data_IF_796468497822
#
_entry.id   IF_796468497822
#
_cell.length_a   1.000
_cell.length_b   1.000
_cell.length_c   1.000
_cell.angle_alpha   90.00
_cell.angle_beta   90.00
_cell.angle_gamma   90.00
#
_symmetry.space_group_name_H-M   'P 1'
#
loop_
_entity.id
_entity.type
_entity.pdbx_description
1 polymer ?
#
# COMPACT_ATOMS: atom_id res chain seq x y z
N UNK A 1 0.16 -26.65 -21.22
CA UNK A 1 0.25 -26.38 -20.15
C UNK A 1 0.86 -24.85 -19.65
N UNK A 2 -0.11 -24.23 -19.53
CA UNK A 2 0.29 -22.85 -19.11
C UNK A 2 0.85 -22.74 -17.45
N UNK A 3 2.17 -22.34 -17.63
CA UNK A 3 2.59 -22.21 -16.18
C UNK A 3 2.05 -21.36 -15.45
N UNK A 4 0.99 -21.36 -14.69
CA UNK A 4 0.58 -20.67 -13.40
C UNK A 4 2.12 -20.25 -12.43
N UNK A 5 2.24 -19.32 -12.49
CA UNK A 5 3.38 -18.52 -11.97
C UNK A 5 2.28 -18.07 -11.11
N UNK A 6 1.91 -18.73 -9.78
CA UNK A 6 1.35 -18.05 -8.59
C UNK A 6 2.14 -16.91 -7.79
N UNK A 7 0.79 -16.17 -7.50
CA UNK A 7 1.35 -14.70 -6.64
C UNK A 7 2.58 -15.04 -5.39
N UNK A 8 3.36 -15.03 -5.16
CA UNK A 8 4.31 -15.00 -3.43
C UNK A 8 3.75 -13.76 -3.03
N UNK A 9 3.08 -14.73 -2.15
CA UNK A 9 2.09 -13.56 -1.07
C UNK A 9 3.22 -13.60 0.37
N UNK A 10 3.13 -12.93 1.35
CA UNK A 10 3.29 -13.44 2.99
C UNK A 10 1.87 -12.89 3.76
N UNK A 11 1.19 -13.51 4.39
CA UNK A 11 0.54 -12.83 5.31
C UNK A 11 0.73 -13.18 6.69
N UNK A 12 0.72 -12.40 7.63
CA UNK A 12 1.25 -13.02 9.33
C UNK A 12 0.06 -11.93 10.00
N UNK A 13 -1.07 -11.53 9.04
CA UNK A 13 -2.21 -10.90 9.90
C UNK A 13 -2.89 -11.46 11.33
N UNK A 14 -2.78 -10.49 11.84
CA UNK A 14 -3.23 -10.84 13.30
C UNK A 14 -2.34 -11.75 14.24
N UNK A 15 -1.25 -11.67 14.16
CA UNK A 15 -0.06 -12.86 14.74
C UNK A 15 0.34 -12.50 15.92
N UNK A 16 -0.23 -10.99 16.54
CA UNK A 16 0.48 -10.84 17.48
C UNK A 16 1.93 -10.28 17.64
N UNK A 17 2.41 -10.22 16.50
CA UNK A 17 4.02 -9.80 16.22
C UNK A 17 4.17 -8.35 17.08
N UNK A 18 5.47 -8.23 17.23
CA UNK A 18 6.15 -6.76 18.03
C UNK A 18 7.38 -6.30 17.91
N UNK A 19 7.71 -5.16 17.99
CA UNK A 19 9.05 -4.53 17.56
C UNK A 19 9.11 -3.57 16.59
N UNK A 20 10.45 -4.11 15.77
CA UNK A 20 10.57 -3.26 14.47
C UNK A 20 10.64 -4.02 13.44
N UNK A 21 10.49 -3.43 12.10
CA UNK A 21 10.80 -4.26 10.67
C UNK A 21 12.25 -4.18 10.91
N UNK A 22 13.28 -5.15 10.35
CA UNK A 22 14.37 -4.95 10.13
C UNK A 22 14.48 -4.61 9.04
N UNK A 23 15.64 -3.33 8.38
CA UNK A 23 16.16 -2.63 7.37
C UNK A 23 17.26 -2.98 6.66
N UNK A 24 17.39 -4.22 5.72
CA UNK A 24 18.19 -5.12 5.58
C UNK A 24 17.73 -5.98 4.58
N UNK A 25 16.26 -5.42 3.57
CA UNK A 25 15.95 -6.06 2.70
C UNK A 25 16.74 -5.94 1.46
N UNK A 26 17.45 -7.04 0.82
CA UNK A 26 18.53 -6.71 -0.43
C UNK A 26 17.49 -7.19 -1.21
N UNK A 27 17.01 -8.07 -2.07
CA UNK A 27 16.38 -8.51 -3.08
C UNK A 27 14.55 -8.83 -2.07
N UNK A 28 13.63 -8.80 -3.27
CA UNK A 28 12.24 -9.02 -2.77
C UNK A 28 11.57 -9.92 -3.69
N UNK A 29 10.94 -10.70 -3.89
CA UNK A 29 10.62 -11.27 -4.83
C UNK A 29 8.66 -11.41 -4.44
N UNK A 30 8.36 -10.96 -3.37
CA UNK A 30 6.93 -10.87 -2.92
C UNK A 30 5.90 -9.88 -4.23
N UNK A 31 4.81 -10.37 -3.96
CA UNK A 31 4.09 -9.42 -4.76
C UNK A 31 2.56 -8.95 -3.59
N UNK A 32 2.52 -10.09 -2.63
CA UNK A 32 1.78 -9.69 -1.67
C UNK A 32 2.26 -9.52 -0.29
N UNK A 33 2.27 -8.49 0.54
CA UNK A 33 2.55 -8.57 1.92
C UNK A 33 1.54 -7.88 3.03
N UNK A 34 1.09 -8.70 4.10
CA UNK A 34 -0.18 -8.20 5.06
C UNK A 34 0.54 -8.85 6.51
N UNK A 35 0.33 -7.23 7.09
CA UNK A 35 1.06 -7.51 8.03
C UNK A 35 0.16 -7.02 9.41
N UNK A 36 -1.29 -6.85 9.15
CA UNK A 36 -2.25 -6.15 9.72
C UNK A 36 -2.87 -6.78 10.60
N UNK A 37 -2.88 -6.15 11.73
CA UNK A 37 -3.65 -6.29 13.12
C UNK A 37 -1.88 -6.99 13.81
N UNK A 38 -1.20 -6.25 14.19
CA UNK A 38 -0.41 -6.65 14.60
C UNK A 38 -0.27 -5.41 15.55
N UNK A 39 1.14 -5.73 17.01
CA UNK A 39 1.71 -4.63 17.42
C UNK A 39 3.08 -4.21 16.95
N UNK A 40 3.10 -4.20 15.50
CA UNK A 40 5.07 -3.54 15.16
C UNK A 40 5.13 -2.27 15.32
N UNK A 41 6.02 -1.35 15.72
CA UNK A 41 6.28 -0.49 16.52
C UNK A 41 7.80 0.39 15.29
N UNK A 42 7.93 1.76 15.43
CA UNK A 42 8.82 2.00 14.60
C UNK A 42 8.81 2.73 13.80
N UNK A 43 9.53 2.70 12.29
CA UNK A 43 9.13 3.22 11.18
C UNK A 43 9.01 1.38 9.88
N UNK A 44 8.52 2.36 8.75
CA UNK A 44 9.07 1.08 7.82
C UNK A 44 9.89 1.05 7.20
N UNK A 45 10.60 0.10 7.06
CA UNK A 45 11.99 -0.09 6.52
C UNK A 45 12.16 -0.10 5.08
N UNK A 46 13.26 1.65 4.70
CA UNK A 46 13.50 1.88 3.63
C UNK A 46 14.08 0.75 2.19
N UNK A 47 14.52 -0.10 2.71
CA UNK A 47 14.57 -1.13 1.81
C UNK A 47 13.58 -1.97 0.81
N UNK A 48 12.26 -2.22 1.80
CA UNK A 48 11.10 -2.59 0.98
C UNK A 48 11.62 -2.02 -0.77
N UNK A 49 11.61 -0.66 -0.48
CA UNK A 49 11.68 0.01 -2.21
C UNK A 49 12.58 -0.99 -3.00
N UNK A 50 13.39 -2.13 -2.38
CA UNK A 50 13.92 -3.69 -3.09
C UNK A 50 12.71 -4.12 -3.75
N UNK A 51 11.43 -4.50 -3.01
CA UNK A 51 10.76 -5.35 -3.82
C UNK A 51 10.21 -4.53 -4.65
N UNK A 52 10.75 -4.98 -5.88
CA UNK A 52 9.70 -4.36 -7.18
C UNK A 52 8.79 -4.93 -7.71
N UNK A 53 8.00 -5.84 -7.46
CA UNK A 53 7.24 -7.01 -7.93
C UNK A 53 6.20 -7.00 -6.90
N UNK A 54 6.50 -5.94 -6.02
CA UNK A 54 5.39 -5.66 -4.72
C UNK A 54 3.91 -4.99 -5.46
N UNK A 55 2.87 -5.40 -5.23
CA UNK A 55 1.45 -5.04 -5.63
C UNK A 55 0.43 -4.81 -4.62
N UNK A 56 0.60 -5.74 -3.44
CA UNK A 56 0.11 -5.35 -2.43
C UNK A 56 0.99 -5.20 -1.06
N UNK A 57 0.58 -3.81 0.16
CA UNK A 57 1.21 -3.63 1.00
C UNK A 57 0.30 -3.39 2.10
N UNK A 58 -0.40 -3.82 2.75
CA UNK A 58 -1.15 -3.98 4.24
C UNK A 58 0.16 -4.35 6.02
N UNK A 59 0.15 -2.99 6.25
CA UNK A 59 0.66 -2.90 7.55
C UNK A 59 -0.90 -2.09 8.72
N UNK A 60 -2.08 -1.91 7.94
CA UNK A 60 -2.82 -1.64 9.20
C UNK A 60 -3.05 -2.21 10.41
N UNK A 61 -3.18 -1.17 11.24
CA UNK A 61 -3.60 -1.88 12.95
C UNK A 61 -2.62 -2.44 13.35
N UNK A 62 -1.85 -1.15 13.16
CA UNK A 62 -0.67 -1.83 14.31
C UNK A 62 0.15 -0.91 14.73
N UNK A 63 1.33 0.10 15.41
CA UNK A 63 1.97 0.75 16.27
C UNK A 63 2.66 1.89 15.40
N UNK A 64 3.22 1.61 14.01
CA UNK A 64 4.42 2.09 13.08
C UNK A 64 3.66 3.91 13.24
N UNK A 65 4.74 4.45 13.62
CA UNK A 65 5.24 5.65 13.87
C UNK A 65 5.96 6.47 12.92
N UNK A 66 5.68 6.91 11.04
CA UNK A 66 6.51 7.09 10.31
C UNK A 66 6.01 8.38 9.58
N UNK A 67 6.87 9.11 8.71
CA UNK A 67 6.04 9.93 8.00
C UNK A 67 5.49 9.57 6.75
N UNK A 68 4.28 10.38 6.10
CA UNK A 68 4.28 9.62 4.73
C UNK A 68 5.38 9.15 4.17
N UNK A 69 4.74 8.08 3.24
CA UNK A 69 5.79 6.70 2.45
C UNK A 69 6.44 7.05 0.74
N UNK A 70 6.54 8.51 0.87
CA UNK A 70 7.11 8.95 -0.70
C UNK A 70 8.12 7.83 -1.08
N UNK A 71 8.76 7.87 -0.50
CA UNK A 71 10.04 6.31 -0.76
C UNK A 71 9.48 5.18 -1.51
N UNK A 72 8.50 5.12 -1.52
CA UNK A 72 7.92 3.98 -2.24
C UNK A 72 7.43 4.09 -3.35
N UNK A 73 7.38 5.60 -3.64
CA UNK A 73 6.76 5.69 -5.33
C UNK A 73 7.94 4.52 -6.14
N UNK A 74 9.13 4.49 -5.77
CA UNK A 74 10.08 3.77 -6.59
C UNK A 74 9.25 2.25 -7.02
N UNK A 75 8.17 1.75 -5.98
CA UNK A 75 8.15 0.48 -6.38
C UNK A 75 6.86 0.42 -7.85
N UNK A 76 7.07 -0.19 -8.59
CA UNK A 76 6.44 0.40 -9.67
C UNK A 76 5.29 -0.39 -9.78
N UNK A 77 5.10 -1.35 -9.27
CA UNK A 77 3.50 -2.45 -9.40
C UNK A 77 2.35 -2.23 -8.48
N UNK A 78 3.12 -1.07 -7.50
CA UNK A 78 2.50 -1.10 -5.50
C UNK A 78 0.81 -0.73 -6.26
N UNK A 79 -0.16 -1.41 -6.03
CA UNK A 79 -1.58 -0.98 -6.65
C UNK A 79 -2.57 -0.94 -5.16
N UNK A 80 -2.05 -1.69 -4.17
CA UNK A 80 -3.08 -1.32 -2.79
C UNK A 80 -1.99 -1.18 -1.53
N UNK A 81 -2.22 0.22 -0.97
CA UNK A 81 -1.22 0.54 -0.10
C UNK A 81 -2.65 0.73 0.82
N UNK A 82 -2.14 0.38 2.24
CA UNK A 82 -3.33 0.09 3.51
C UNK A 82 -2.03 0.58 4.33
N UNK A 83 -2.16 1.75 5.13
CA UNK A 83 -1.52 2.21 6.35
C UNK A 83 -2.29 2.49 7.64
N UNK A 84 -3.58 2.10 7.55
CA UNK A 84 -4.17 2.46 8.55
C UNK A 84 -4.96 1.16 9.66
N UNK A 85 -5.34 1.42 10.76
CA UNK A 85 -4.68 2.89 11.58
C UNK A 85 -3.38 2.70 12.19
N UNK A 86 -2.52 3.59 12.10
CA UNK A 86 -1.20 3.15 12.51
C UNK A 86 -1.53 5.03 13.30
N UNK A 87 -0.08 5.82 13.39
CA UNK A 87 0.55 6.55 14.27
C UNK A 87 1.64 7.75 12.81
N UNK A 88 1.33 6.90 12.00
CA UNK A 88 1.78 8.40 10.58
C UNK A 88 1.36 9.53 10.68
N UNK A 89 2.12 10.16 10.56
CA UNK A 89 2.01 11.52 10.12
C UNK A 89 2.60 12.69 9.11
N UNK A 90 2.59 14.15 9.54
CA UNK A 90 2.93 15.06 8.92
C UNK A 90 2.14 15.11 6.80
N UNK A 91 2.51 15.72 6.22
CA UNK A 91 1.57 16.43 4.65
C UNK A 91 2.19 14.94 3.72
N UNK A 92 0.63 15.15 3.63
CA UNK A 92 0.31 14.10 2.22
C UNK A 92 1.03 15.31 1.04
N UNK A 93 0.25 16.07 0.85
CA UNK A 93 1.09 17.01 -0.17
C UNK A 93 2.43 17.26 -0.47
N UNK A 94 3.36 16.70 -0.01
CA UNK A 94 4.93 16.69 -0.15
C UNK A 94 4.73 15.29 -1.89
N UNK A 95 3.81 14.84 -1.90
CA UNK A 95 3.45 14.47 -3.12
C UNK A 95 4.17 14.79 -4.07
N UNK A 96 4.34 16.54 -4.11
CA UNK A 96 4.74 17.21 -5.86
C UNK A 96 5.57 18.47 -4.84
N UNK A 97 6.62 18.17 -5.19
CA UNK A 97 7.18 19.44 -5.51
C UNK A 97 7.50 19.80 -7.27
N UNK A 98 7.25 21.09 -7.19
CA UNK A 98 6.69 21.21 -8.86
C UNK A 98 8.10 20.87 -9.70
N UNK A 99 9.49 20.68 -9.66
CA UNK A 99 10.92 20.35 -10.40
C UNK A 99 10.70 18.98 -10.18
N UNK A 100 10.06 17.81 -9.44
CA UNK A 100 10.70 16.55 -9.55
C UNK A 100 10.06 15.17 -9.71
N UNK A 101 8.46 15.52 -9.79
CA UNK A 101 7.87 14.41 -9.54
C UNK A 101 7.58 12.87 -8.59
N UNK A 102 8.75 13.24 -7.15
CA UNK A 102 8.98 12.41 -6.15
C UNK A 102 8.28 11.89 -6.05
N UNK A 103 6.81 11.64 -5.67
CA UNK A 103 6.40 11.00 -4.90
C UNK A 103 4.88 11.01 -5.64
N UNK A 104 4.88 10.17 -6.69
CA UNK A 104 3.56 9.37 -7.50
C UNK A 104 3.55 7.93 -7.37
N UNK A 105 1.94 7.97 -7.32
CA UNK A 105 2.14 6.53 -7.12
C UNK A 105 1.17 5.63 -8.84
N UNK A 106 1.50 6.02 -9.73
CA UNK A 106 1.30 5.80 -10.62
C UNK A 106 0.25 4.71 -10.96
N UNK A 107 0.74 3.33 -10.22
CA UNK A 107 0.13 1.97 -10.53
C UNK A 107 -1.24 1.63 -9.04
N UNK A 108 -0.89 3.11 -8.49
CA UNK A 108 -1.80 2.91 -7.32
C UNK A 108 -3.72 3.05 -7.78
N UNK A 109 -4.04 1.93 -7.28
CA UNK A 109 -5.83 1.97 -7.48
C UNK A 109 -6.37 1.82 -6.14
N UNK A 110 -5.73 1.60 -4.91
CA UNK A 110 -6.30 1.81 -3.18
C UNK A 110 -5.29 1.90 -2.51
N UNK A 111 -5.65 3.36 -2.00
CA UNK A 111 -4.54 3.75 -0.96
C UNK A 111 -5.87 4.22 0.30
N UNK A 112 -5.50 3.83 1.45
CA UNK A 112 -6.20 3.84 2.70
C UNK A 112 -5.12 4.41 3.71
N UNK A 113 -5.23 5.54 3.81
CA UNK A 113 -4.83 6.52 4.55
C UNK A 113 -6.04 6.71 5.71
N UNK A 114 -6.82 6.78 6.03
CA UNK A 114 -7.88 6.86 7.06
C UNK A 114 -7.23 6.71 8.69
N UNK A 115 -7.83 7.28 9.53
CA UNK A 115 -7.69 6.83 11.11
C UNK A 115 -6.05 7.18 11.25
N UNK A 116 -5.04 7.79 10.63
CA UNK A 116 -3.91 8.63 11.17
C UNK A 116 -3.81 9.67 11.51
N UNK A 117 -2.49 10.27 11.62
CA UNK A 117 -2.18 11.55 12.32
C UNK A 117 -1.60 12.50 10.74
N UNK A 118 -2.23 12.60 9.98
CA UNK A 118 -2.02 13.19 8.96
C UNK A 118 -2.38 14.82 8.57
N UNK A 119 -2.01 15.68 8.24
CA UNK A 119 -1.98 16.81 8.73
C UNK A 119 -2.05 18.04 7.32
N UNK A 120 -2.19 19.03 7.14
CA UNK A 120 -1.62 20.32 6.17
C UNK A 120 -2.72 20.41 5.31
N UNK A 121 -2.60 20.81 3.85
CA UNK A 121 -3.35 21.07 2.90
C UNK A 121 -3.62 19.90 2.40
N UNK A 122 -4.64 19.75 1.37
CA UNK A 122 -4.55 18.82 0.30
C UNK A 122 -4.24 19.68 -1.06
N UNK A 123 -3.28 19.00 -1.93
CA UNK A 123 -2.34 19.31 -3.04
C UNK A 123 -3.43 19.13 -3.89
N UNK A 124 -3.82 20.53 -4.04
CA UNK A 124 -5.07 20.99 -5.00
C UNK A 124 -5.00 20.11 -6.55
N UNK A 125 -4.77 20.57 -7.57
CA UNK A 125 -5.20 19.84 -8.75
C UNK A 125 -4.03 19.11 -9.00
N UNK A 126 -3.06 18.18 -7.90
CA UNK A 126 -2.05 17.75 -7.73
C UNK A 126 -2.51 16.20 -7.43
N UNK A 127 -2.97 16.25 -6.91
CA UNK A 127 -3.30 14.60 -6.21
C UNK A 127 -3.83 13.54 -7.75
N UNK A 128 -4.82 14.09 -8.15
CA UNK A 128 -5.15 12.97 -9.38
C UNK A 128 -4.55 13.08 -10.24
N UNK A 129 -3.01 13.90 -10.25
CA UNK A 129 -2.12 13.74 -11.29
C UNK A 129 -0.86 12.81 -11.19
N UNK A 130 -0.81 12.66 -9.18
CA UNK A 130 0.02 11.39 -8.71
C UNK A 130 -0.50 10.06 -8.45
N UNK A 131 -1.82 9.57 -8.92
CA UNK A 131 -2.46 8.76 -8.99
C UNK A 131 -3.32 8.46 -10.04
N UNK A 132 -2.96 8.05 -11.45
CA UNK A 132 -3.49 7.80 -12.39
C UNK A 132 -4.41 6.88 -12.65
N UNK A 133 -4.06 5.77 -11.91
CA UNK A 133 -4.71 4.51 -12.13
C UNK A 133 -6.09 4.45 -11.27
N UNK A 134 -6.29 5.08 -10.38
CA UNK A 134 -7.43 5.36 -9.45
C UNK A 134 -8.62 6.34 -10.49
N UNK A 135 -7.97 7.32 -11.38
CA UNK A 135 -9.17 8.23 -12.41
C UNK A 135 -9.69 7.27 -13.38
N UNK A 136 -8.49 6.61 -13.88
CA UNK A 136 -8.80 5.83 -15.41
C UNK A 136 -8.88 4.09 -14.82
N UNK A 137 -10.17 3.75 -14.80
CA UNK A 137 -10.32 2.80 -14.67
C UNK A 137 -10.07 1.84 -16.01
N UNK A 138 -9.23 0.86 -16.04
CA UNK A 138 -9.15 0.03 -17.12
C UNK A 138 -10.17 -1.01 -17.12
N UNK A 139 -11.01 -1.30 -18.32
CA UNK A 139 -11.93 -2.19 -18.23
C UNK A 139 -11.79 -3.56 -18.26
N UNK A 140 -10.37 -3.84 -18.97
CA UNK A 140 -9.79 -5.12 -18.96
C UNK A 140 -8.73 -5.59 -17.43
N UNK A 141 -8.84 -4.30 -16.91
CA UNK A 141 -7.92 -5.03 -15.65
C UNK A 141 -8.61 -5.86 -15.08
N UNK A 142 -8.38 -6.96 -14.15
CA UNK A 142 -8.94 -7.55 -13.22
C UNK A 142 -9.01 -7.17 -12.14
N UNK A 143 -9.92 -7.09 -11.42
CA UNK A 143 -10.23 -6.40 -10.36
C UNK A 143 -8.79 -7.00 -9.35
N UNK A 144 -8.08 -5.87 -8.52
CA UNK A 144 -7.24 -6.03 -8.06
C UNK A 144 -7.11 -6.66 -7.09
N UNK A 145 -8.53 -7.35 -6.51
CA UNK A 145 -8.83 -8.85 -5.62
C UNK A 145 -10.53 -9.44 -6.42
N UNK A 146 -10.36 -10.15 -7.12
CA UNK A 146 -11.18 -11.00 -7.99
C UNK A 146 -10.41 -12.11 -8.10
N UNK A 147 -9.81 -12.58 -7.11
CA UNK A 147 -9.42 -14.02 -7.49
C UNK A 147 -10.44 -15.01 -6.57
N UNK A 148 -11.39 -15.24 -6.84
CA UNK A 148 -12.13 -16.39 -6.43
C UNK A 148 -11.66 -17.77 -6.92
N UNK A 149 -10.54 -18.45 -6.23
CA UNK A 149 -10.59 -20.09 -5.96
C UNK A 149 -10.99 -20.30 -5.17
N UNK A 150 -11.60 -21.18 -5.29
CA UNK A 150 -12.38 -22.51 -3.99
C UNK A 150 -11.31 -22.90 -2.93
N UNK A 151 -11.95 -22.44 -1.83
CA UNK A 151 -10.69 -22.76 -0.56
C UNK A 151 -9.98 -22.22 0.25
N UNK A 152 -10.12 -21.61 0.97
CA UNK A 152 -9.59 -20.66 1.85
C UNK A 152 -8.67 -19.61 1.76
N UNK A 153 -9.62 -18.69 2.01
CA UNK A 153 -8.06 -17.27 2.53
C UNK A 153 -9.40 -16.53 2.58
N UNK A 154 -9.93 -15.60 4.00
CA UNK A 154 -10.73 -14.41 4.14
C UNK A 154 -10.58 -13.60 3.00
N UNK A 155 -11.49 -13.00 2.28
CA UNK A 155 -11.13 -12.00 1.29
C UNK A 155 -10.99 -10.59 2.14
N UNK A 156 -9.74 -10.31 0.99
CA UNK A 156 -9.35 -8.99 1.19
C UNK A 156 -10.38 -7.60 0.83
N UNK A 157 -11.67 -7.43 1.45
CA UNK A 157 -12.34 -6.91 0.75
C UNK A 157 -12.62 -5.28 0.89
N UNK A 158 -11.45 -4.76 0.43
CA UNK A 158 -11.71 -3.31 0.12
C UNK A 158 -12.78 -3.21 -1.02
N UNK A 159 -14.02 -2.49 -0.72
CA UNK A 159 -14.97 -2.55 -1.07
C UNK A 159 -15.24 -0.95 -1.64
N UNK A 160 -15.42 -0.24 -2.89
CA UNK A 160 -15.60 1.07 -3.46
C UNK A 160 -16.49 1.67 -1.81
N UNK A 161 -16.30 2.99 -1.84
CA UNK A 161 -16.90 3.89 -1.08
C UNK A 161 -17.96 4.14 -1.95
N UNK A 162 -19.06 3.10 -1.84
CA UNK A 162 -20.62 3.78 -2.27
C UNK A 162 -21.42 4.51 -1.35
N UNK A 163 -21.81 5.23 -1.93
CA UNK A 163 -22.88 6.39 -1.51
C UNK A 163 -23.60 5.64 0.19
N UNK A 164 -23.60 6.26 1.19
CA UNK A 164 -24.23 6.06 1.98
C UNK A 164 -25.72 7.42 2.32
N UNK A 165 -26.30 7.26 1.50
CA UNK A 165 -27.75 7.96 2.22
C UNK A 165 -28.74 7.35 2.56
#
# INVERSE_FOLDING_TARGET
MENVKGMQSLNLKETQLFGEFPDNIKKCSFEALDFSGNWIEGKLPRSLSACKDLEILDVGSNQISDSFACWMSVIPRLEVLVLRPNKFSGQVAQLLNEEENVCAFPSATIVDLSSTNFSGPLPRDQWFKSLESMIFRDPDASLVMDHGVSGSLENYKYMHCGDHT
#
